data_IF_616896284041
#
_entry.id   IF_616896284041
#
_cell.length_a   1.000
_cell.length_b   1.000
_cell.length_c   1.000
_cell.angle_alpha   90.00
_cell.angle_beta   90.00
_cell.angle_gamma   90.00
#
_symmetry.space_group_name_H-M   'P 1'
#
loop_
_entity.id
_entity.type
_entity.pdbx_description
1 polymer ?
#
# COMPACT_ATOMS: atom_id res chain seq x y z
N UNK A 1 22.94 -19.39 3.45
CA UNK A 1 22.63 -18.62 4.45
C UNK A 1 21.78 -17.70 4.87
N UNK A 2 21.12 -17.67 5.44
CA UNK A 2 20.01 -16.62 5.52
C UNK A 2 20.65 -16.09 6.94
N UNK A 3 20.53 -14.50 6.16
CA UNK A 3 20.97 -13.54 7.69
C UNK A 3 20.34 -11.95 7.79
N UNK A 4 19.56 -12.25 6.68
CA UNK A 4 18.13 -11.31 7.02
C UNK A 4 16.76 -11.52 6.96
N UNK A 5 15.58 -11.36 7.43
CA UNK A 5 14.40 -11.55 7.79
C UNK A 5 14.01 -11.73 5.92
N UNK A 6 14.14 -11.53 5.15
CA UNK A 6 13.90 -11.44 4.18
C UNK A 6 14.90 -12.88 2.99
N UNK A 7 15.35 -13.35 4.00
CA UNK A 7 16.01 -14.70 3.13
C UNK A 7 16.36 -15.84 4.25
N UNK A 8 15.48 -15.84 5.48
CA UNK A 8 15.80 -16.44 6.09
C UNK A 8 14.23 -17.54 6.15
N UNK A 9 14.00 -18.42 5.78
CA UNK A 9 13.34 -19.17 5.38
C UNK A 9 11.78 -19.71 6.52
N UNK A 10 12.64 -18.95 7.85
CA UNK A 10 10.97 -19.39 8.55
C UNK A 10 10.19 -18.10 8.44
N UNK A 11 10.92 -17.07 8.48
CA UNK A 11 10.86 -15.42 8.40
C UNK A 11 10.62 -14.70 6.84
N UNK A 12 10.75 -15.30 6.15
CA UNK A 12 10.77 -14.45 4.96
C UNK A 12 9.06 -14.05 4.43
N UNK A 13 8.37 -14.71 4.41
CA UNK A 13 6.82 -15.18 4.59
C UNK A 13 6.25 -14.07 5.37
N UNK A 14 6.94 -13.75 6.69
CA UNK A 14 6.19 -12.67 7.69
C UNK A 14 6.59 -11.06 7.24
N UNK A 15 7.93 -10.61 5.95
CA UNK A 15 7.92 -9.75 5.91
C UNK A 15 7.99 -9.31 4.32
N UNK A 16 7.62 -10.52 3.75
CA UNK A 16 7.42 -10.10 1.83
C UNK A 16 6.98 -11.57 1.97
N UNK A 17 6.31 -11.08 0.36
CA UNK A 17 5.26 -12.09 -0.70
C UNK A 17 6.27 -13.19 -1.63
N UNK A 18 6.40 -14.15 -1.91
CA UNK A 18 7.27 -14.71 -2.55
C UNK A 18 7.59 -14.40 -4.02
N UNK A 19 5.78 -13.81 -4.48
CA UNK A 19 6.28 -12.98 -6.00
C UNK A 19 6.88 -12.15 -6.13
N UNK A 20 6.79 -11.14 -5.00
CA UNK A 20 7.83 -10.13 -4.75
C UNK A 20 8.65 -10.23 -4.84
N UNK A 21 9.43 -11.14 -3.93
CA UNK A 21 11.07 -11.67 -3.47
C UNK A 21 11.22 -12.40 -4.83
N UNK A 22 10.38 -13.13 -6.15
CA UNK A 22 10.68 -13.31 -7.53
C UNK A 22 11.13 -11.83 -8.35
N UNK A 23 10.43 -10.67 -7.94
CA UNK A 23 10.57 -9.61 -9.25
C UNK A 23 12.14 -9.03 -8.42
N UNK A 24 12.63 -9.11 -7.34
CA UNK A 24 13.48 -8.13 -7.06
C UNK A 24 14.91 -9.14 -6.22
N UNK A 25 14.67 -10.52 -6.98
CA UNK A 25 15.60 -11.38 -7.19
C UNK A 25 16.81 -11.05 -7.98
N UNK A 26 18.34 -11.32 -7.69
CA UNK A 26 19.34 -11.74 -8.13
C UNK A 26 19.35 -11.73 -9.90
N UNK A 27 18.71 -13.03 -9.83
CA UNK A 27 17.94 -13.28 -10.89
C UNK A 27 17.42 -12.65 -12.11
N UNK A 28 16.19 -12.09 -11.26
CA UNK A 28 15.52 -11.35 -12.32
C UNK A 28 15.96 -10.10 -12.68
N UNK A 29 16.66 -9.16 -11.50
CA UNK A 29 17.79 -7.78 -11.62
C UNK A 29 18.54 -8.35 -12.92
N UNK A 30 19.42 -9.60 -13.02
CA UNK A 30 19.92 -9.83 -13.99
C UNK A 30 19.64 -10.06 -15.49
N UNK A 31 18.52 -10.59 -15.37
CA UNK A 31 17.46 -10.89 -16.25
C UNK A 31 16.82 -9.38 -16.96
N UNK A 32 16.49 -8.29 -16.34
CA UNK A 32 16.24 -6.86 -16.52
C UNK A 32 17.42 -6.54 -17.19
N UNK A 33 18.64 -6.70 -17.15
CA UNK A 33 19.92 -6.00 -17.48
C UNK A 33 20.05 -6.69 -19.03
N UNK A 34 19.82 -7.82 -18.70
CA UNK A 34 20.24 -8.53 -20.30
C UNK A 34 19.43 -8.15 -21.13
N UNK A 35 17.68 -8.23 -20.94
CA UNK A 35 16.58 -7.47 -21.55
C UNK A 35 17.00 -5.92 -22.33
N UNK A 36 17.36 -5.47 -21.63
CA UNK A 36 17.93 -4.29 -21.79
C UNK A 36 19.06 -3.63 -22.55
N UNK A 37 20.20 -4.49 -22.75
CA UNK A 37 21.34 -4.67 -23.61
C UNK A 37 20.62 -5.31 -24.67
N UNK A 38 19.78 -6.04 -24.65
CA UNK A 38 19.13 -7.10 -26.17
C UNK A 38 18.17 -5.98 -27.12
N UNK A 39 17.57 -5.12 -26.32
CA UNK A 39 16.73 -4.07 -26.98
C UNK A 39 17.68 -3.23 -27.89
N UNK A 40 18.63 -2.85 -26.42
CA UNK A 40 19.25 -1.59 -27.23
C UNK A 40 20.63 -2.52 -28.25
N UNK A 41 20.56 -3.40 -28.46
CA UNK A 41 21.50 -4.30 -29.63
C UNK A 41 20.19 -4.66 -31.18
N UNK A 42 19.41 -4.52 -30.61
CA UNK A 42 18.27 -4.28 -31.42
C UNK A 42 18.33 -3.03 -32.12
N UNK A 43 17.97 -2.35 -31.21
CA UNK A 43 17.73 -0.76 -31.79
C UNK A 43 18.68 -0.41 -32.59
N UNK A 44 20.09 -0.48 -32.23
CA UNK A 44 21.72 -0.60 -32.97
C UNK A 44 21.56 -0.64 -34.18
N UNK A 45 21.56 -2.32 -34.33
CA UNK A 45 21.13 -3.61 -35.45
C UNK A 45 20.28 -2.14 -36.51
N UNK A 46 18.98 -1.91 -35.91
CA UNK A 46 17.86 -1.49 -37.21
C UNK A 46 18.76 0.05 -37.72
N UNK A 47 19.17 0.64 -37.13
CA UNK A 47 19.56 1.78 -37.37
C UNK A 47 21.01 1.70 -38.45
N UNK A 48 21.42 0.69 -38.30
CA UNK A 48 22.74 0.21 -39.06
C UNK A 48 23.94 0.93 -38.01
N UNK A 49 24.01 0.34 -36.76
CA UNK A 49 25.08 1.16 -36.11
C UNK A 49 26.22 -0.37 -35.77
N UNK A 50 25.56 -1.14 -35.12
CA UNK A 50 26.06 -2.56 -35.14
C UNK A 50 25.49 -3.48 -36.65
N UNK A 51 26.42 -4.61 -36.55
CA UNK A 51 25.89 -6.00 -37.59
C UNK A 51 24.83 -6.24 -36.99
N UNK A 52 23.77 -6.89 -37.85
CA UNK A 52 22.33 -7.69 -37.47
C UNK A 52 22.68 -8.61 -36.58
N UNK A 53 23.78 -9.57 -37.53
CA UNK A 53 23.98 -10.32 -36.68
C UNK A 53 25.09 -10.64 -35.36
N UNK A 54 25.15 -9.41 -34.57
CA UNK A 54 25.49 -8.84 -33.62
C UNK A 54 23.95 -8.94 -32.98
N UNK A 55 23.15 -8.29 -33.13
CA UNK A 55 21.98 -8.05 -32.41
C UNK A 55 21.14 -8.91 -32.37
N UNK A 56 21.49 -10.34 -33.02
CA UNK A 56 20.39 -11.52 -33.16
C UNK A 56 21.45 -12.28 -32.31
N UNK A 57 22.78 -12.24 -32.36
CA UNK A 57 23.42 -13.34 -31.38
C UNK A 57 23.32 -12.73 -30.21
N UNK A 58 23.36 -11.53 -29.48
CA UNK A 58 22.66 -10.60 -28.52
C UNK A 58 21.86 -11.11 -27.79
N UNK A 59 21.02 -10.57 -28.36
CA UNK A 59 19.36 -11.18 -27.75
C UNK A 59 18.99 -12.50 -27.70
N UNK A 60 19.63 -13.35 -28.27
CA UNK A 60 19.86 -15.19 -28.33
C UNK A 60 20.49 -15.17 -27.01
N UNK A 61 21.56 -14.89 -26.69
CA UNK A 61 22.01 -15.04 -25.86
C UNK A 61 21.47 -14.13 -24.17
N UNK A 62 20.87 -13.39 -24.27
CA UNK A 62 20.77 -12.27 -23.31
C UNK A 62 19.82 -12.68 -22.15
N UNK A 63 20.02 -14.07 -21.65
CA UNK A 63 19.01 -14.78 -20.27
C UNK A 63 20.48 -15.44 -19.79
N UNK A 64 19.00 -15.10 -18.76
CA UNK A 64 19.86 -15.56 -17.24
C UNK A 64 20.68 -17.11 -17.11
N UNK A 65 19.88 -18.04 -18.25
CA UNK A 65 20.51 -19.24 -18.22
C UNK A 65 21.37 -19.31 -18.85
N UNK A 66 21.79 -18.43 -19.70
CA UNK A 66 23.21 -18.61 -20.28
C UNK A 66 24.37 -17.66 -19.71
N UNK A 67 24.45 -17.22 -18.51
CA UNK A 67 24.97 -16.45 -17.83
C UNK A 67 25.77 -17.72 -17.02
N UNK A 68 27.40 -17.61 -16.95
CA UNK A 68 28.10 -18.62 -16.51
C UNK A 68 28.18 -17.15 -14.98
N UNK A 69 27.49 -17.82 -13.65
CA UNK A 69 27.33 -17.13 -12.75
C UNK A 69 29.12 -17.09 -11.81
N UNK A 70 29.36 -18.30 -11.86
CA UNK A 70 30.28 -18.35 -11.24
C UNK A 70 31.70 -17.66 -11.62
N UNK A 71 31.49 -17.49 -13.30
CA UNK A 71 32.71 -16.25 -14.14
C UNK A 71 32.48 -14.74 -13.51
N UNK A 72 31.05 -14.54 -13.41
CA UNK A 72 30.34 -13.44 -13.09
C UNK A 72 31.03 -12.90 -11.67
N UNK A 73 30.77 -13.81 -10.78
CA UNK A 73 31.33 -13.71 -9.47
C UNK A 73 32.56 -13.58 -8.90
N UNK A 74 33.41 -14.03 -9.84
CA UNK A 74 34.63 -14.06 -9.68
C UNK A 74 35.16 -12.73 -10.38
N UNK A 75 34.36 -12.42 -11.69
CA UNK A 75 34.83 -10.75 -12.00
C UNK A 75 33.89 -9.82 -11.35
N UNK A 76 33.25 -9.83 -10.96
CA UNK A 76 32.90 -8.70 -9.55
C UNK A 76 34.00 -8.85 -8.38
N UNK A 77 34.66 -9.80 -8.16
CA UNK A 77 35.60 -9.96 -6.49
C UNK A 77 36.83 -9.32 -7.21
N UNK A 78 37.32 -9.13 -8.62
CA UNK A 78 38.24 -8.33 -9.29
C UNK A 78 37.99 -7.20 -9.64
N UNK A 79 36.43 -6.41 -10.59
CA UNK A 79 36.21 -5.19 -11.50
C UNK A 79 35.91 -4.29 -9.44
N UNK A 80 34.65 -4.76 -8.38
CA UNK A 80 34.57 -4.19 -7.36
C UNK A 80 33.03 -3.48 -8.46
N UNK A 81 32.34 -4.35 -9.74
CA UNK A 81 31.64 -3.11 -10.65
C UNK A 81 30.36 -3.61 -10.74
N UNK A 82 29.55 -3.63 -10.52
CA UNK A 82 28.01 -3.98 -10.09
C UNK A 82 27.37 -4.46 -11.22
N UNK A 83 27.44 -3.56 -12.89
CA UNK A 83 27.37 -4.91 -14.28
C UNK A 83 28.34 -5.12 -14.86
N UNK A 84 29.45 -4.25 -14.68
CA UNK A 84 30.94 -5.06 -15.70
C UNK A 84 30.85 -6.31 -16.02
N UNK A 85 30.62 -7.07 -14.53
CA UNK A 85 30.78 -8.84 -14.59
C UNK A 85 29.36 -9.06 -15.68
N UNK A 86 28.40 -8.72 -15.31
CA UNK A 86 27.21 -9.05 -16.56
C UNK A 86 27.18 -8.88 -17.33
N UNK A 87 27.75 -7.47 -18.36
CA UNK A 87 28.41 -7.70 -19.31
C UNK A 87 29.40 -8.28 -20.25
N UNK A 88 30.15 -8.56 -19.53
CA UNK A 88 31.34 -9.69 -19.81
C UNK A 88 31.13 -11.12 -19.85
N UNK A 89 30.18 -11.53 -19.14
CA UNK A 89 29.22 -12.82 -19.19
C UNK A 89 28.53 -12.89 -20.37
N UNK A 90 27.74 -11.97 -20.80
CA UNK A 90 26.96 -11.95 -21.88
C UNK A 90 27.79 -11.92 -23.31
N UNK A 91 29.40 -10.68 -22.97
CA UNK A 91 29.97 -10.76 -24.47
C UNK A 91 30.69 -12.50 -24.70
N UNK A 92 31.10 -12.85 -23.19
CA UNK A 92 31.96 -14.55 -23.30
C UNK A 92 30.39 -15.62 -23.74
N UNK A 93 29.14 -15.25 -23.71
CA UNK A 93 28.36 -16.68 -23.90
C UNK A 93 27.91 -15.88 -25.70
N UNK A 94 28.09 -14.95 -25.91
CA UNK A 94 28.21 -14.57 -27.25
C UNK A 94 29.00 -15.47 -28.29
N UNK A 95 28.90 -16.14 -29.82
CA UNK A 95 29.83 -16.62 -30.54
C UNK A 95 30.22 -15.89 -31.57
N UNK A 96 31.21 -16.11 -32.33
CA UNK A 96 31.82 -15.66 -33.12
C UNK A 96 32.34 -14.32 -33.25
N UNK A 97 32.89 -13.79 -31.79
CA UNK A 97 33.18 -12.19 -31.22
C UNK A 97 32.03 -11.19 -31.64
N UNK A 98 31.03 -11.73 -31.71
CA UNK A 98 29.60 -10.94 -31.77
C UNK A 98 29.30 -10.42 -30.41
N UNK A 99 30.01 -10.84 -29.44
CA UNK A 99 29.79 -9.91 -28.30
C UNK A 99 30.36 -8.93 -28.08
N UNK A 100 31.36 -8.43 -29.09
CA UNK A 100 32.02 -6.95 -29.18
C UNK A 100 31.40 -6.15 -29.06
N UNK A 101 30.41 -6.27 -29.36
CA UNK A 101 29.19 -5.20 -29.88
C UNK A 101 28.25 -4.90 -28.79
N UNK A 102 28.12 -5.74 -27.61
CA UNK A 102 27.40 -5.66 -26.43
C UNK A 102 27.89 -4.20 -25.63
N UNK A 103 26.63 -3.91 -25.15
CA UNK A 103 26.85 -2.14 -23.95
C UNK A 103 27.13 -1.48 -25.26
N UNK A 104 27.00 -1.06 -26.39
CA UNK A 104 27.63 -0.17 -27.09
C UNK A 104 27.61 0.87 -27.10
N UNK A 105 28.56 2.02 -26.34
CA UNK A 105 28.05 3.48 -26.57
C UNK A 105 26.94 4.05 -25.57
N UNK A 106 26.64 2.98 -24.44
CA UNK A 106 25.81 3.37 -23.68
C UNK A 106 26.98 3.20 -21.85
N UNK A 107 26.13 3.31 -20.93
CA UNK A 107 26.60 3.41 -19.48
C UNK A 107 26.00 2.76 -18.94
N UNK A 108 26.81 2.31 -17.71
CA UNK A 108 26.21 1.15 -16.39
C UNK A 108 25.04 2.17 -16.03
N UNK A 109 24.64 3.01 -15.89
CA UNK A 109 23.32 3.78 -15.26
C UNK A 109 22.23 3.46 -16.35
N UNK A 110 22.70 3.99 -17.83
CA UNK A 110 21.43 3.54 -18.11
C UNK A 110 21.01 2.06 -18.18
N UNK A 111 21.56 0.80 -18.03
CA UNK A 111 21.25 -0.41 -17.93
C UNK A 111 21.12 -0.57 -16.71
N UNK A 112 21.26 -0.22 -15.54
CA UNK A 112 20.82 -0.72 -14.13
C UNK A 112 19.59 0.23 -14.22
N UNK A 113 19.53 1.72 -14.37
CA UNK A 113 18.47 2.35 -13.70
C UNK A 113 17.03 1.82 -14.92
N UNK A 114 17.21 1.75 -16.27
CA UNK A 114 16.18 1.08 -17.04
C UNK A 114 15.82 -0.55 -16.66
N UNK A 115 16.82 -1.29 -16.09
CA UNK A 115 16.42 -2.50 -15.70
C UNK A 115 15.44 -2.41 -14.35
N UNK A 116 15.73 -1.47 -13.90
CA UNK A 116 14.87 -1.09 -12.00
C UNK A 116 13.94 -0.69 -12.44
N UNK A 117 13.70 0.44 -13.46
CA UNK A 117 11.95 0.87 -14.03
C UNK A 117 11.56 -0.52 -13.86
N UNK A 118 12.12 -1.61 -15.22
CA UNK A 118 11.44 -2.92 -15.37
C UNK A 118 10.66 -3.82 -14.16
N UNK A 119 11.72 -3.63 -13.06
CA UNK A 119 11.07 -4.17 -12.10
C UNK A 119 10.29 -3.74 -11.03
N UNK A 120 10.22 -2.54 -10.94
CA UNK A 120 9.18 -1.13 -10.42
C UNK A 120 8.15 -1.86 -11.09
N UNK A 121 8.11 -1.63 -12.61
CA UNK A 121 6.68 -2.41 -13.53
C UNK A 121 6.05 -2.98 -13.12
N UNK A 122 6.69 -4.37 -12.82
CA UNK A 122 6.20 -5.54 -12.53
C UNK A 122 5.23 -5.51 -10.93
N UNK A 123 6.37 -4.78 -10.16
CA UNK A 123 5.99 -5.40 -8.65
C UNK A 123 4.92 -4.04 -8.37
N UNK A 124 4.68 -2.96 -8.92
CA UNK A 124 3.13 -2.20 -9.21
C UNK A 124 2.09 -2.79 -9.48
N UNK A 125 2.07 -3.86 -10.83
CA UNK A 125 1.39 -4.66 -11.23
C UNK A 125 0.61 -5.26 -10.01
N UNK A 126 1.91 -6.20 -9.37
CA UNK A 126 1.08 -7.13 -8.35
C UNK A 126 0.47 -6.16 -6.91
N UNK A 127 0.91 -4.70 -6.97
CA UNK A 127 0.93 -3.90 -5.85
C UNK A 127 -1.15 -3.47 -6.23
N UNK A 128 -1.31 -3.10 -7.37
CA UNK A 128 -2.47 -3.01 -8.19
C UNK A 128 -3.39 -4.01 -8.23
N UNK A 129 -2.96 -5.26 -7.92
CA UNK A 129 -3.82 -6.27 -8.22
C UNK A 129 -4.49 -6.98 -6.58
N UNK A 130 -3.45 -6.51 -5.80
CA UNK A 130 -3.40 -6.58 -4.30
C UNK A 130 -4.79 -5.37 -3.98
N UNK A 131 -4.66 -4.37 -4.10
CA UNK A 131 -5.35 -3.27 -3.72
C UNK A 131 -6.47 -3.62 -4.40
N UNK A 132 -6.99 -4.16 -5.74
CA UNK A 132 -8.25 -3.98 -6.07
C UNK A 132 -9.35 -5.48 -5.63
N UNK A 133 -7.94 -6.11 -4.81
CA UNK A 133 -8.90 -7.58 -4.21
C UNK A 133 -9.47 -6.81 -3.15
N UNK A 134 -8.28 -6.28 -2.63
CA UNK A 134 -9.09 -5.61 -1.40
C UNK A 134 -10.03 -4.62 -1.30
N UNK A 135 -9.94 -3.82 -2.43
CA UNK A 135 -11.22 -2.72 -2.53
C UNK A 135 -12.79 -3.33 -2.77
N UNK A 136 -12.36 -4.69 -3.43
CA UNK A 136 -13.38 -5.48 -3.46
C UNK A 136 -14.38 -6.64 -2.47
N UNK A 137 -13.62 -6.54 -1.37
CA UNK A 137 -13.75 -7.39 -0.25
C UNK A 137 -14.21 -5.73 0.84
N UNK A 138 -13.34 -4.56 0.86
CA UNK A 138 -14.05 -3.80 1.49
C UNK A 138 -15.68 -3.48 0.97
N UNK A 139 -15.70 -2.93 -0.61
CA UNK A 139 -16.81 -2.83 -0.84
C UNK A 139 -17.76 -3.86 -0.24
N UNK A 140 -17.63 -5.02 -0.51
CA UNK A 140 -18.90 -6.25 0.12
C UNK A 140 -19.15 -6.07 1.28
N UNK A 141 -18.14 -5.89 2.30
CA UNK A 141 -18.01 -5.68 3.78
C UNK A 141 -19.12 -4.03 4.28
N UNK A 142 -18.52 -3.47 3.32
CA UNK A 142 -19.39 -2.12 3.59
C UNK A 142 -21.19 -2.43 3.05
N UNK A 143 -21.23 -2.62 1.87
CA UNK A 143 -22.64 -2.91 1.50
C UNK A 143 -23.26 -3.96 2.92
N UNK A 144 -22.86 -5.08 3.15
CA UNK A 144 -23.31 -5.96 3.76
C UNK A 144 -23.67 -4.99 5.30
N UNK A 145 -22.54 -4.19 5.75
CA UNK A 145 -22.69 -3.60 7.47
C UNK A 145 -23.13 -2.27 7.48
N UNK A 146 -23.56 -1.92 6.10
CA UNK A 146 -24.22 -0.30 6.24
C UNK A 146 -25.24 0.41 7.31
N UNK A 147 -26.13 -0.81 7.84
CA UNK A 147 -27.08 -0.66 8.68
C UNK A 147 -26.73 -1.77 10.39
N UNK A 148 -25.13 -1.78 10.22
CA UNK A 148 -24.71 -2.37 11.41
C UNK A 148 -24.28 -1.38 12.27
N UNK A 149 -25.19 -0.65 13.43
CA UNK A 149 -25.15 0.61 14.24
C UNK A 149 -23.87 -0.18 15.00
N UNK A 150 -23.20 0.80 15.11
CA UNK A 150 -21.39 0.66 16.36
C UNK A 150 -21.42 1.56 16.90
N UNK A 151 -20.76 1.79 17.87
CA UNK A 151 -19.95 3.23 18.73
C UNK A 151 -19.30 3.76 17.73
N UNK A 152 -19.58 4.90 17.42
CA UNK A 152 -18.00 5.97 17.31
C UNK A 152 -17.59 6.49 18.16
N UNK A 153 -16.08 6.84 17.88
CA UNK A 153 -15.12 6.88 19.47
C UNK A 153 -14.49 8.01 18.76
N UNK A 154 -14.26 9.17 19.07
CA UNK A 154 -13.66 10.70 18.65
C UNK A 154 -12.59 10.75 20.23
N UNK A 155 -11.57 10.80 19.90
CA UNK A 155 -10.28 11.07 21.33
C UNK A 155 -10.51 9.97 22.52
N UNK A 156 -10.29 8.82 21.54
CA UNK A 156 -10.40 7.44 22.21
C UNK A 156 -11.93 7.30 23.22
N UNK A 157 -12.65 8.08 23.32
CA UNK A 157 -13.87 8.50 23.91
C UNK A 157 -15.22 7.81 22.87
N UNK A 158 -16.14 6.98 23.22
CA UNK A 158 -17.64 6.91 22.95
C UNK A 158 -18.58 8.32 22.68
N UNK A 159 -18.63 8.22 21.34
CA UNK A 159 -19.28 9.62 21.04
C UNK A 159 -20.81 9.39 20.82
N UNK A 160 -20.99 8.75 19.41
CA UNK A 160 -22.29 8.90 18.68
C UNK A 160 -22.51 7.66 18.02
N UNK A 161 -23.18 7.06 17.83
CA UNK A 161 -23.82 6.05 16.71
C UNK A 161 -23.29 6.14 15.88
N UNK A 162 -22.53 5.21 14.81
CA UNK A 162 -21.82 5.06 13.46
C UNK A 162 -22.47 3.82 12.91
N UNK A 163 -22.64 3.51 11.41
CA UNK A 163 -22.75 1.92 10.96
C UNK A 163 -21.41 1.75 10.74
N UNK A 164 -20.89 0.24 11.04
CA UNK A 164 -19.31 -0.62 10.39
C UNK A 164 -19.27 -0.38 8.89
N UNK A 165 -20.10 -0.50 8.51
CA UNK A 165 -20.26 -0.78 6.88
C UNK A 165 -20.15 1.37 6.08
N UNK A 166 -20.29 2.23 6.66
CA UNK A 166 -19.63 3.65 7.35
C UNK A 166 -18.07 3.76 7.07
N UNK A 167 -17.94 3.02 8.05
CA UNK A 167 -16.21 2.73 8.95
C UNK A 167 -15.30 2.38 7.48
N UNK A 168 -15.95 1.08 7.18
CA UNK A 168 -15.40 -0.03 6.15
C UNK A 168 -15.32 1.03 4.82
N UNK A 169 -16.19 1.99 4.45
CA UNK A 169 -16.46 3.12 3.00
C UNK A 169 -14.91 4.10 2.72
N UNK A 170 -15.05 4.48 4.29
CA UNK A 170 -13.83 4.96 4.59
C UNK A 170 -12.49 4.64 4.32
N UNK A 171 -12.31 3.57 4.51
CA UNK A 171 -11.25 2.52 4.06
C UNK A 171 -10.97 2.64 2.81
N UNK A 172 -12.43 2.37 2.14
CA UNK A 172 -12.23 1.86 0.59
C UNK A 172 -11.76 3.17 0.01
N UNK A 173 -12.66 4.45 0.44
CA UNK A 173 -12.53 5.69 -0.36
C UNK A 173 -11.15 6.05 -0.40
N UNK A 174 -10.03 5.82 0.77
CA UNK A 174 -8.84 6.15 0.46
C UNK A 174 -7.97 5.40 -0.44
N UNK A 175 -8.73 3.80 -0.42
CA UNK A 175 -7.57 2.92 -1.42
C UNK A 175 -7.66 3.61 -2.78
N UNK A 176 -9.04 4.26 -3.41
CA UNK A 176 -9.46 4.87 -4.50
C UNK A 176 -8.37 5.67 -4.83
N UNK A 177 -8.17 6.63 -4.13
CA UNK A 177 -7.30 7.43 -4.11
C UNK A 177 -5.71 7.51 -3.87
N UNK A 178 -5.30 5.97 -3.11
CA UNK A 178 -4.31 5.59 -3.67
C UNK A 178 -4.23 4.79 -5.04
N UNK A 179 -4.96 4.23 -5.81
CA UNK A 179 -4.85 3.76 -6.96
C UNK A 179 -5.11 5.12 -8.20
N UNK A 180 -5.60 5.80 -7.75
CA UNK A 180 -5.85 6.91 -8.56
C UNK A 180 -3.98 7.71 -8.82
N UNK A 181 -3.50 7.54 -7.53
CA UNK A 181 -2.11 8.30 -7.31
C UNK A 181 -1.07 6.72 -8.28
N UNK A 182 -1.03 5.98 -8.10
CA UNK A 182 -0.53 4.83 -8.69
C UNK A 182 -1.11 5.12 -10.69
N UNK A 183 -2.04 5.16 -10.95
CA UNK A 183 -2.07 5.38 -12.26
C UNK A 183 -1.40 7.31 -12.97
N UNK A 184 -1.70 7.87 -11.94
CA UNK A 184 -0.85 8.82 -12.38
C UNK A 184 0.77 9.14 -12.42
N UNK A 185 1.45 8.21 -11.03
CA UNK A 185 2.73 8.15 -11.30
C UNK A 185 3.03 7.45 -11.64
N UNK A 186 2.64 5.81 -12.53
CA UNK A 186 3.12 5.81 -13.83
C UNK A 186 3.77 6.59 -14.97
N UNK A 187 2.74 7.18 -15.09
CA UNK A 187 3.07 8.36 -16.76
C UNK A 187 4.39 8.94 -16.21
N UNK A 188 5.29 9.24 -15.06
CA UNK A 188 6.79 9.25 -15.20
C UNK A 188 7.70 8.86 -14.42
N UNK A 189 6.91 7.27 -14.17
CA UNK A 189 7.71 6.48 -13.39
C UNK A 189 8.19 5.59 -13.99
N UNK A 190 7.76 5.26 -15.37
CA UNK A 190 7.60 4.23 -16.28
C UNK A 190 8.36 4.74 -17.70
N UNK A 191 9.26 5.19 -17.36
CA UNK A 191 10.50 6.08 -18.05
C UNK A 191 11.63 5.65 -18.02
N UNK A 192 12.72 5.33 -19.37
CA UNK A 192 14.07 4.72 -19.05
C UNK A 192 15.22 5.60 -19.67
N UNK A 193 16.43 5.43 -19.68
CA UNK A 193 17.55 5.71 -19.57
C UNK A 193 18.58 5.58 -20.94
N UNK A 194 19.15 6.15 -21.96
CA UNK A 194 19.89 5.75 -22.85
C UNK A 194 20.77 6.58 -23.30
N UNK A 195 21.31 7.36 -22.33
CA UNK A 195 21.94 8.36 -22.57
C UNK A 195 23.62 8.87 -22.67
N UNK A 196 24.01 7.81 -22.16
CA UNK A 196 25.64 7.46 -22.33
C UNK A 196 25.79 8.34 -20.93
N UNK A 197 26.96 8.25 -20.68
CA UNK A 197 28.71 8.85 -19.59
C UNK A 197 27.70 9.91 -18.46
N UNK A 198 27.68 10.85 -19.05
CA UNK A 198 27.03 11.82 -18.12
C UNK A 198 25.45 12.34 -19.01
N UNK A 199 24.65 11.87 -20.20
CA UNK A 199 24.14 12.51 -20.12
C UNK A 199 23.57 12.85 -21.91
N UNK A 200 24.79 13.10 -22.61
CA UNK A 200 24.46 13.90 -23.59
C UNK A 200 24.51 13.02 -24.51
N UNK A 201 24.69 11.77 -24.53
CA UNK A 201 24.91 10.44 -25.90
C UNK A 201 25.60 11.38 -26.85
N UNK A 202 26.83 11.09 -26.30
CA UNK A 202 28.08 11.92 -27.21
C UNK A 202 28.40 10.84 -27.83
N UNK A 203 28.27 9.34 -27.32
CA UNK A 203 29.13 8.11 -28.07
C UNK A 203 27.72 7.12 -28.95
N UNK A 204 26.61 7.79 -29.07
CA UNK A 204 25.36 7.46 -29.50
C UNK A 204 25.46 7.79 -31.27
N UNK A 205 26.40 8.55 -31.45
CA UNK A 205 26.04 9.51 -32.93
C UNK A 205 24.73 10.37 -32.98
N UNK A 206 24.65 11.06 -34.81
CA UNK A 206 23.48 11.71 -35.20
C UNK A 206 22.39 10.61 -35.00
N UNK A 207 22.27 9.46 -34.36
CA UNK A 207 21.19 9.10 -34.37
C UNK A 207 20.91 8.34 -32.88
N UNK A 208 21.76 9.35 -32.06
CA UNK A 208 20.97 8.64 -30.63
C UNK A 208 19.82 8.97 -30.39
N UNK A 209 19.02 9.47 -30.42
CA UNK A 209 17.35 9.77 -29.99
C UNK A 209 16.78 8.45 -30.55
N UNK A 210 17.12 8.27 -31.88
CA UNK A 210 16.03 7.42 -32.38
C UNK A 210 16.42 5.56 -31.49
N UNK A 211 18.12 5.57 -31.68
CA UNK A 211 18.79 4.51 -30.47
C UNK A 211 17.79 4.49 -29.18
N UNK A 212 17.91 5.35 -28.84
CA UNK A 212 16.96 5.63 -27.25
C UNK A 212 15.38 5.16 -27.37
N UNK A 213 14.76 6.08 -28.26
CA UNK A 213 13.16 5.50 -28.81
C UNK A 213 13.60 4.32 -29.13
N UNK A 214 13.72 3.78 -29.72
CA UNK A 214 13.55 2.03 -30.34
C UNK A 214 13.85 1.01 -29.34
N UNK A 215 14.74 1.80 -28.28
CA UNK A 215 15.46 0.52 -27.37
C UNK A 215 14.05 0.88 -26.16
N UNK A 216 13.46 1.77 -25.48
CA UNK A 216 12.72 2.21 -24.38
C UNK A 216 11.55 1.84 -24.84
N UNK A 217 10.90 1.98 -26.30
CA UNK A 217 9.56 1.87 -26.59
C UNK A 217 9.55 0.09 -26.97
N UNK A 218 10.67 -0.29 -27.45
CA UNK A 218 10.69 -2.44 -27.29
C UNK A 218 9.90 -2.52 -26.28
N UNK A 219 10.86 -2.03 -24.59
CA UNK A 219 10.74 -2.13 -23.32
C UNK A 219 9.22 -2.22 -22.77
N UNK A 220 8.76 -1.26 -23.63
CA UNK A 220 7.41 -0.62 -23.40
C UNK A 220 7.39 0.08 -22.02
N UNK A 221 8.61 0.99 -22.27
CA UNK A 221 9.09 2.23 -21.63
C UNK A 221 8.99 3.40 -21.99
N UNK A 222 8.71 4.85 -21.53
CA UNK A 222 8.61 6.10 -22.31
C UNK A 222 10.08 6.75 -22.20
N UNK A 223 10.24 7.43 -23.59
CA UNK A 223 11.25 8.38 -23.68
C UNK A 223 11.70 9.56 -22.76
N UNK A 224 12.32 9.63 -22.09
CA UNK A 224 12.39 10.97 -21.14
C UNK A 224 12.97 12.43 -22.02
N UNK A 225 12.20 13.39 -21.73
CA UNK A 225 12.00 14.55 -22.30
C UNK A 225 13.98 14.93 -22.23
N UNK A 226 14.51 14.85 -21.38
CA UNK A 226 15.92 14.90 -21.18
C UNK A 226 16.67 13.73 -20.07
N UNK A 227 18.02 13.90 -20.01
CA UNK A 227 18.65 13.02 -19.14
C UNK A 227 18.38 13.13 -17.62
N UNK A 228 17.97 12.04 -16.81
CA UNK A 228 17.50 11.99 -15.48
C UNK A 228 18.63 11.37 -14.58
N UNK A 229 19.59 11.44 -15.24
CA UNK A 229 20.87 10.75 -14.33
C UNK A 229 20.81 11.12 -12.84
N UNK A 230 21.14 12.53 -12.73
CA UNK A 230 20.93 13.04 -11.34
C UNK A 230 19.48 13.48 -11.09
N UNK A 231 18.25 13.19 -11.40
CA UNK A 231 17.36 13.94 -11.33
C UNK A 231 16.15 13.05 -10.72
N UNK A 232 16.38 12.37 -9.16
CA UNK A 232 16.13 11.16 -8.49
C UNK A 232 14.43 11.05 -8.13
N UNK A 233 14.16 12.42 -8.53
CA UNK A 233 12.15 12.75 -7.59
C UNK A 233 11.49 11.46 -8.23
N UNK A 234 11.25 11.05 -9.28
CA UNK A 234 10.63 10.00 -9.58
C UNK A 234 10.69 8.99 -8.75
N UNK A 235 12.00 8.51 -8.16
CA UNK A 235 11.96 7.38 -7.67
C UNK A 235 11.73 7.84 -6.42
N UNK A 236 11.88 9.05 -5.62
CA UNK A 236 11.40 9.74 -4.27
C UNK A 236 9.65 9.44 -4.44
N UNK A 237 8.97 10.33 -5.42
CA UNK A 237 7.73 10.04 -5.52
C UNK A 237 6.88 8.51 -5.39
N UNK A 238 7.56 7.59 -6.05
CA UNK A 238 7.33 6.11 -5.88
C UNK A 238 7.47 6.12 -4.49
N UNK A 239 8.73 6.42 -3.69
CA UNK A 239 8.70 5.58 -2.38
C UNK A 239 7.75 6.26 -1.39
N UNK A 240 7.37 7.63 -1.53
CA UNK A 240 6.08 8.66 -1.03
C UNK A 240 4.96 8.11 -1.21
N UNK A 241 4.70 7.17 -2.99
CA UNK A 241 3.27 6.59 -2.78
C UNK A 241 2.92 5.55 -2.01
N UNK A 242 4.63 4.46 -2.46
CA UNK A 242 4.17 3.37 -1.50
C UNK A 242 4.40 3.37 -0.17
N UNK A 243 4.83 4.49 0.47
CA UNK A 243 5.08 5.11 1.87
C UNK A 243 3.46 5.59 2.45
N UNK A 244 2.46 6.26 1.74
CA UNK A 244 1.30 6.61 1.79
C UNK A 244 0.32 5.71 1.78
N UNK A 245 0.37 4.60 0.84
CA UNK A 245 -0.44 3.37 0.91
C UNK A 245 0.06 2.51 2.28
N UNK A 246 0.84 2.53 2.59
CA UNK A 246 1.15 2.01 3.56
C UNK A 246 0.70 2.97 4.98
N UNK A 247 0.88 3.77 5.17
CA UNK A 247 0.16 4.38 6.20
C UNK A 247 -1.34 4.17 6.44
N UNK A 248 -2.02 4.36 5.25
CA UNK A 248 -3.35 3.93 5.57
C UNK A 248 -3.46 2.41 5.73
N UNK A 249 -2.39 1.65 5.15
CA UNK A 249 -2.69 0.05 5.51
C UNK A 249 -2.33 -0.44 7.37
N UNK A 250 -1.39 0.69 7.63
CA UNK A 250 -0.89 0.37 9.08
C UNK A 250 -1.72 0.86 9.83
N UNK A 251 -2.78 2.43 10.04
CA UNK A 251 -4.00 3.27 10.55
C UNK A 251 -5.20 1.89 10.57
N UNK A 252 -5.46 1.17 9.17
CA UNK A 252 -6.65 0.25 9.15
C UNK A 252 -6.55 -1.29 10.12
N UNK A 253 -4.71 -1.87 10.19
CA UNK A 253 -4.73 -2.76 10.72
C UNK A 253 -4.49 -2.26 12.19
N UNK A 254 -3.87 -1.03 12.89
CA UNK A 254 -3.99 -0.50 14.30
C UNK A 254 -5.61 -0.89 14.73
N UNK A 255 -6.36 0.01 13.92
CA UNK A 255 -8.06 0.19 14.18
C UNK A 255 -8.41 -1.28 14.71
N UNK A 256 -8.19 -2.38 13.65
CA UNK A 256 -8.62 -3.47 13.52
C UNK A 256 -7.97 -4.51 15.17
N UNK A 257 -6.58 -4.35 15.19
CA UNK A 257 -5.88 -4.46 16.43
C UNK A 257 -7.01 -3.94 18.10
N UNK A 258 -7.49 -2.91 17.71
CA UNK A 258 -8.18 -2.01 18.88
C UNK A 258 -9.60 -2.33 19.05
N UNK A 259 -9.75 -2.63 17.73
CA UNK A 259 -11.38 -3.36 17.48
C UNK A 259 -11.79 -4.92 17.95
N UNK A 260 -10.55 -5.50 18.32
CA UNK A 260 -10.20 -6.92 18.50
C UNK A 260 -9.75 -7.13 20.28
N UNK A 261 -9.68 -6.43 20.57
CA UNK A 261 -9.29 -6.21 21.98
C UNK A 261 -10.72 -6.56 22.51
N UNK A 262 -10.24 -7.57 24.05
CA UNK A 262 -11.41 -8.52 25.25
C UNK A 262 -12.65 -7.44 25.43
N UNK A 263 -12.50 -6.11 25.58
CA UNK A 263 -13.23 -4.81 26.13
C UNK A 263 -13.99 -4.34 25.46
N UNK A 264 -13.56 -4.74 23.63
CA UNK A 264 -14.30 -4.21 22.75
C UNK A 264 -14.99 -5.12 21.76
N UNK A 265 -14.08 -6.48 21.45
CA UNK A 265 -14.73 -7.42 21.21
C UNK A 265 -15.79 -6.91 20.12
N UNK A 266 -15.61 -6.33 18.91
CA UNK A 266 -16.63 -6.07 17.28
C UNK A 266 -16.11 -6.78 16.77
N UNK A 267 -15.24 -7.09 16.52
CA UNK A 267 -14.66 -7.96 15.34
C UNK A 267 -13.40 -9.09 15.50
N UNK A 268 -13.44 -9.91 14.83
CA UNK A 268 -12.55 -11.08 14.80
C UNK A 268 -11.59 -11.52 13.30
N UNK A 269 -10.09 -11.71 13.33
CA UNK A 269 -9.71 -12.36 12.25
C UNK A 269 -10.20 -13.42 11.89
N UNK A 270 -9.81 -14.04 10.55
CA UNK A 270 -10.15 -15.20 10.10
C UNK A 270 -9.52 -16.25 10.58
N UNK A 271 -10.12 -17.27 11.41
CA UNK A 271 -9.05 -18.66 12.33
C UNK A 271 -9.28 -19.79 11.84
N UNK A 272 -8.22 -20.26 11.08
CA UNK A 272 -8.93 -21.50 10.58
C UNK A 272 -8.19 -22.50 11.36
N UNK A 273 -8.54 -23.81 10.94
CA UNK A 273 -8.45 -25.28 11.75
C UNK A 273 -7.14 -25.51 11.14
N UNK A 274 -6.18 -25.68 12.78
CA UNK A 274 -4.88 -26.11 12.51
C UNK A 274 -4.11 -24.36 12.72
N UNK A 275 -4.27 -23.31 13.17
CA UNK A 275 -3.52 -22.51 13.69
C UNK A 275 -3.44 -22.33 15.17
N UNK A 276 -2.62 -22.11 15.92
CA UNK A 276 -2.75 -21.73 17.18
C UNK A 276 -2.52 -20.14 17.68
N UNK A 277 -3.39 -19.66 18.42
CA UNK A 277 -3.73 -18.29 18.71
C UNK A 277 -2.83 -18.54 20.07
N UNK A 278 -2.56 -19.02 20.94
CA UNK A 278 -2.06 -19.25 21.47
C UNK A 278 -0.80 -20.55 22.24
N UNK A 279 0.31 -20.72 22.41
CA UNK A 279 0.65 -21.76 22.90
C UNK A 279 0.51 -22.05 23.96
N UNK A 280 -0.39 -21.73 25.50
CA UNK A 280 -0.60 -21.59 27.18
C UNK A 280 -2.41 -21.95 27.21
N UNK A 281 -2.68 -20.90 26.22
CA UNK A 281 -3.98 -20.61 26.31
C UNK A 281 -5.03 -20.88 25.13
N UNK A 282 -5.69 -22.19 25.32
CA UNK A 282 -6.37 -22.42 24.20
C UNK A 282 -7.40 -21.71 23.11
N UNK A 283 -7.94 -20.68 23.95
CA UNK A 283 -9.10 -20.24 24.05
C UNK A 283 -8.66 -18.54 23.24
N UNK A 284 -7.72 -18.04 23.85
CA UNK A 284 -7.22 -17.37 23.45
C UNK A 284 -6.67 -17.00 21.55
N UNK A 285 -7.61 -16.25 20.65
CA UNK A 285 -6.90 -15.68 19.33
C UNK A 285 -6.37 -14.43 19.25
N UNK A 286 -5.13 -14.51 19.22
CA UNK A 286 -4.44 -13.00 18.75
C UNK A 286 -4.49 -12.91 17.75
N UNK A 287 -4.89 -11.82 17.27
CA UNK A 287 -5.18 -10.83 16.11
C UNK A 287 -3.77 -10.78 15.34
N UNK A 288 -2.84 -11.80 15.32
CA UNK A 288 -1.60 -12.28 14.74
C UNK A 288 -1.17 -11.48 13.32
N UNK A 289 -1.92 -11.49 12.55
CA UNK A 289 -1.74 -11.01 11.12
C UNK A 289 -2.00 -9.54 11.06
N UNK A 290 -2.75 -8.98 11.58
CA UNK A 290 -2.90 -7.35 11.86
C UNK A 290 -1.80 -6.71 12.26
N UNK A 291 -1.17 -7.59 13.90
CA UNK A 291 -0.34 -6.97 14.52
C UNK A 291 0.98 -7.26 13.54
N UNK A 292 1.26 -8.50 12.68
CA UNK A 292 2.39 -7.86 11.77
C UNK A 292 2.34 -7.16 10.96
N UNK A 293 1.01 -7.11 10.29
CA UNK A 293 0.92 -5.72 9.17
C UNK A 293 1.75 -4.35 9.99
N UNK A 294 0.98 -4.27 11.20
CA UNK A 294 1.80 -3.01 12.01
C UNK A 294 2.95 -3.02 11.91
N UNK A 295 3.73 -3.85 12.77
CA UNK A 295 5.32 -4.64 12.54
C UNK A 295 5.69 -3.29 11.38
N UNK A 296 5.50 -4.37 10.14
CA UNK A 296 6.15 -4.49 9.22
C UNK A 296 5.58 -2.70 8.38
N UNK A 297 4.95 -2.49 8.43
CA UNK A 297 4.43 -1.18 8.14
C UNK A 297 5.50 -0.24 8.94
N UNK A 298 5.97 -0.48 10.46
CA UNK A 298 6.73 0.12 10.85
C UNK A 298 7.96 0.75 10.50
N UNK A 299 8.11 -0.71 9.69
CA UNK A 299 10.01 -1.18 9.45
C UNK A 299 9.74 -0.10 8.18
N UNK A 300 8.51 -0.22 6.95
CA UNK A 300 8.76 0.07 5.56
C UNK A 300 9.14 1.50 6.13
N UNK A 301 8.12 2.58 6.88
CA UNK A 301 7.97 3.62 7.39
C UNK A 301 9.86 4.57 7.82
N UNK A 302 10.97 2.94 8.05
CA UNK A 302 11.84 3.92 7.90
C UNK A 302 12.68 4.20 7.18
N UNK A 303 12.17 2.85 5.97
CA UNK A 303 13.14 2.90 4.95
C UNK A 303 12.76 4.23 4.08
N UNK A 304 11.31 4.51 3.63
CA UNK A 304 10.89 5.98 3.35
C UNK A 304 11.28 7.49 4.02
N UNK A 305 11.66 6.98 5.41
CA UNK A 305 12.04 8.53 5.71
C UNK A 305 13.80 8.58 5.50
N UNK A 306 14.44 7.85 4.79
CA UNK A 306 15.26 8.10 4.27
C UNK A 306 15.65 8.70 2.68
N UNK A 307 14.28 8.33 2.09
CA UNK A 307 14.42 8.47 0.41
C UNK A 307 14.66 10.20 0.23
N UNK A 308 14.59 11.11 0.81
CA UNK A 308 14.30 12.69 0.46
C UNK A 308 16.02 13.04 0.09
N UNK A 309 16.98 11.68 0.87
CA UNK A 309 18.34 12.43 1.36
C UNK A 309 18.73 11.71 -0.38
N UNK A 310 18.26 11.18 -0.70
CA UNK A 310 18.64 10.79 -2.35
C UNK A 310 18.71 11.27 -3.49
N UNK A 311 17.90 12.83 -2.88
CA UNK A 311 17.57 13.91 -3.74
C UNK A 311 18.80 14.94 -3.76
N UNK A 312 19.95 15.03 -2.99
CA UNK A 312 21.18 15.11 -2.37
C UNK A 312 22.19 14.83 -3.67
N UNK A 313 22.37 14.92 -5.05
CA UNK A 313 22.77 13.94 -6.00
C UNK A 313 24.16 15.08 -6.43
N UNK A 314 24.87 14.72 -6.37
CA UNK A 314 26.38 15.39 -6.51
C UNK A 314 26.97 15.39 -8.60
N UNK A 315 26.65 16.12 -8.67
CA UNK A 315 27.11 15.96 -10.35
C UNK A 315 26.27 15.62 -11.02
N UNK A 316 26.94 15.04 -11.87
CA UNK A 316 25.83 14.35 -13.36
C UNK A 316 25.94 12.73 -12.64
N UNK A 317 26.11 11.92 -11.29
CA UNK A 317 26.20 10.77 -10.82
C UNK A 317 26.78 10.98 -9.96
N UNK A 318 25.97 10.70 -8.50
CA UNK A 318 26.49 10.38 -7.15
C UNK A 318 26.22 8.89 -6.67
N UNK A 319 27.73 7.99 -6.88
CA UNK A 319 27.31 6.64 -6.86
C UNK A 319 26.92 6.33 -5.13
N UNK A 320 27.00 7.45 -4.03
CA UNK A 320 26.43 7.32 -2.93
C UNK A 320 25.10 7.16 -2.74
N UNK A 321 24.22 8.35 -2.88
CA UNK A 321 22.97 7.79 -2.91
C UNK A 321 22.42 7.10 -3.90
N UNK A 322 23.11 6.89 -5.01
CA UNK A 322 22.47 6.21 -6.53
C UNK A 322 21.99 4.95 -5.46
N UNK A 323 22.99 3.92 -5.11
CA UNK A 323 23.05 2.84 -4.45
C UNK A 323 22.04 2.38 -3.12
N UNK A 324 21.86 3.63 -2.15
CA UNK A 324 20.75 3.41 -1.41
C UNK A 324 19.39 3.24 -2.10
N UNK A 325 19.50 3.43 -3.68
CA UNK A 325 17.83 2.94 -4.30
C UNK A 325 17.92 1.79 -4.41
N UNK A 326 18.97 1.09 -4.26
CA UNK A 326 19.05 -0.01 -4.41
C UNK A 326 18.77 -0.91 -3.53
N UNK A 327 18.47 -0.61 -2.07
CA UNK A 327 18.20 -1.03 -0.86
C UNK A 327 16.62 -0.66 -0.88
N UNK A 328 16.43 0.58 -0.27
CA UNK A 328 15.53 1.28 -0.17
C UNK A 328 14.00 1.01 -0.22
N UNK A 329 14.29 0.94 -2.08
CA UNK A 329 12.88 0.66 -3.10
C UNK A 329 12.31 -0.86 -3.16
N UNK A 330 13.14 -1.59 -2.95
CA UNK A 330 13.29 -3.21 -2.97
C UNK A 330 12.19 -3.49 -1.90
N UNK A 331 13.25 -3.03 -1.03
CA UNK A 331 12.80 -3.72 0.72
C UNK A 331 11.81 -2.92 1.04
N UNK A 332 10.81 -1.72 0.34
CA UNK A 332 9.50 -1.20 0.65
C UNK A 332 8.63 -1.87 -0.06
N UNK A 333 8.88 -1.87 -1.11
CA UNK A 333 8.31 -3.06 -2.26
C UNK A 333 7.93 -4.57 -1.46
N UNK A 334 8.79 -5.29 -0.89
CA UNK A 334 8.76 -6.41 -0.22
C UNK A 334 8.16 -6.49 1.19
N UNK A 335 8.29 -5.55 1.51
CA UNK A 335 6.98 -5.46 2.90
C UNK A 335 5.84 -5.00 2.75
N UNK A 336 6.13 -3.55 1.77
CA UNK A 336 4.70 -3.64 1.40
C UNK A 336 3.76 -4.65 0.66
N UNK A 337 4.21 -5.39 0.18
CA UNK A 337 3.23 -6.61 -0.51
C UNK A 337 3.23 -7.47 0.70
N UNK A 338 3.39 -8.34 2.09
CA UNK A 338 3.18 -8.53 2.80
C UNK A 338 1.91 -7.82 3.70
N UNK A 339 2.55 -6.21 3.88
CA UNK A 339 0.94 -5.91 4.67
C UNK A 339 -0.02 -5.84 3.68
N UNK A 340 -0.49 -5.64 2.44
CA UNK A 340 -1.43 -6.05 1.49
C UNK A 340 -2.00 -7.41 1.75
N UNK A 341 -0.85 -8.35 1.96
CA UNK A 341 -1.50 -10.00 1.73
C UNK A 341 -2.09 -10.18 3.18
N UNK A 342 -1.27 -9.35 4.20
CA UNK A 342 -2.50 -9.79 5.35
C UNK A 342 -3.76 -9.37 5.42
N UNK A 343 -3.72 -7.77 4.94
CA UNK A 343 -4.68 -7.40 4.82
C UNK A 343 -6.05 -7.71 4.23
N UNK A 344 -5.23 -8.48 2.79
CA UNK A 344 -6.29 -8.85 1.97
C UNK A 344 -6.89 -10.12 2.87
N UNK A 345 -6.50 -10.89 3.23
CA UNK A 345 -6.34 -12.11 3.81
C UNK A 345 -7.56 -11.66 5.11
N UNK A 346 -7.55 -10.83 5.98
CA UNK A 346 -8.19 -10.56 7.31
C UNK A 346 -9.78 -9.67 6.50
N UNK A 347 -9.56 -9.39 5.21
CA UNK A 347 -10.45 -8.25 4.76
C UNK A 347 -11.67 -9.90 4.29
N UNK A 348 -11.05 -10.80 3.11
CA UNK A 348 -11.97 -12.23 3.21
C UNK A 348 -12.75 -12.83 4.09
N UNK A 349 -11.69 -12.59 5.23
CA UNK A 349 -12.95 -13.68 6.69
C UNK A 349 -13.30 -12.93 7.48
N UNK A 350 -12.90 -11.36 7.49
CA UNK A 350 -13.26 -10.60 8.74
C UNK A 350 -14.78 -11.37 9.56
N UNK A 351 -14.38 -11.89 10.97
CA UNK A 351 -15.99 -11.76 11.48
C UNK A 351 -16.10 -10.53 12.18
N UNK A 352 -17.65 -9.96 11.83
CA UNK A 352 -18.45 -8.96 12.69
C UNK A 352 -19.23 -9.04 13.59
N UNK A 353 -18.65 -8.52 14.73
CA UNK A 353 -19.45 -9.78 15.91
C UNK A 353 -20.61 -8.28 16.19
N UNK A 354 -21.64 -8.21 15.72
CA UNK A 354 -23.06 -7.66 15.58
C UNK A 354 -23.76 -7.24 16.80
N UNK A 355 -24.08 -8.46 17.78
CA UNK A 355 -23.91 -8.18 19.05
C UNK A 355 -23.14 -7.47 20.00
N UNK A 356 -22.17 -7.70 19.61
CA UNK A 356 -20.69 -6.79 20.55
C UNK A 356 -21.17 -5.50 20.47
N UNK A 357 -21.09 -5.52 19.42
CA UNK A 357 -21.46 -3.68 18.52
C UNK A 357 -22.30 -3.09 19.34
N UNK A 358 -23.60 -4.25 19.47
CA UNK A 358 -25.09 -3.09 20.05
C UNK A 358 -24.81 -3.17 21.43
N UNK A 359 -24.41 -4.41 22.40
CA UNK A 359 -24.01 -3.79 23.51
C UNK A 359 -23.16 -2.83 24.37
N UNK A 360 -21.69 -2.52 23.40
CA UNK A 360 -20.69 -1.75 23.28
C UNK A 360 -21.42 -0.36 22.75
N UNK A 361 -22.70 0.00 22.27
CA UNK A 361 -23.70 0.95 22.48
C UNK A 361 -24.22 1.54 23.49
N UNK A 362 -24.80 0.36 24.61
CA UNK A 362 -25.34 0.75 25.48
C UNK A 362 -24.33 0.94 26.59
N UNK A 363 -23.19 0.88 26.50
CA UNK A 363 -22.02 0.78 27.75
C UNK A 363 -21.72 2.58 28.80
N UNK A 364 -22.64 3.31 27.81
CA UNK A 364 -22.94 4.52 29.11
C UNK A 364 -24.14 4.64 29.12
N UNK A 365 -25.16 3.71 29.13
CA UNK A 365 -26.37 3.80 30.24
C UNK A 365 -27.20 5.02 29.09
N UNK A 366 -27.44 5.02 27.70
CA UNK A 366 -27.64 6.16 27.07
C UNK A 366 -27.56 7.54 27.25
N UNK A 367 -26.25 7.90 28.04
CA UNK A 367 -25.85 8.84 27.80
C UNK A 367 -24.98 9.86 26.39
N UNK A 368 -24.55 8.72 25.56
CA UNK A 368 -24.17 8.88 24.28
C UNK A 368 -25.41 9.82 23.55
N UNK A 369 -26.64 9.51 23.84
CA UNK A 369 -27.89 9.97 22.65
C UNK A 369 -28.43 11.17 23.34
N UNK A 370 -27.35 11.84 24.64
CA UNK A 370 -27.62 13.41 24.97
C UNK A 370 -28.28 14.49 24.20
N UNK A 371 -27.22 13.97 23.01
CA UNK A 371 -27.76 15.29 21.62
C UNK A 371 -28.75 14.97 21.44
N UNK A 372 -28.96 13.70 20.98
CA UNK A 372 -30.58 13.40 19.87
C UNK A 372 -32.26 13.81 21.25
N UNK A 373 -31.96 14.00 22.19
CA UNK A 373 -32.57 14.34 22.89
C UNK A 373 -33.03 15.74 23.56
N UNK A 374 -31.60 16.31 23.35
CA UNK A 374 -31.56 18.18 23.63
C UNK A 374 -32.35 18.61 22.13
N UNK A 375 -32.16 17.88 20.55
CA UNK A 375 -32.66 18.10 19.48
C UNK A 375 -34.41 18.12 20.04
N UNK A 376 -34.33 17.08 20.08
CA UNK A 376 -36.07 16.61 20.73
C UNK A 376 -36.81 17.85 21.51
N UNK A 377 -35.87 18.29 22.63
CA UNK A 377 -36.07 18.74 23.59
C UNK A 377 -36.51 20.53 22.85
N UNK A 378 -35.67 20.89 21.85
CA UNK A 378 -35.06 22.08 21.11
C UNK A 378 -36.52 22.83 20.49
N UNK A 379 -37.30 21.91 19.99
CA UNK A 379 -38.67 22.46 19.41
C UNK A 379 -39.35 23.05 20.42
N UNK A 380 -39.85 22.78 21.79
CA UNK A 380 -40.53 22.96 22.74
C UNK A 380 -39.79 24.15 23.87
N UNK A 381 -38.12 23.91 23.60
CA UNK A 381 -37.36 24.92 25.03
C UNK A 381 -36.53 26.23 24.04
N UNK A 382 -36.66 25.88 23.01
CA UNK A 382 -35.02 26.18 22.30
C UNK A 382 -34.13 25.64 22.73
N UNK A 383 -33.15 25.75 21.96
CA UNK A 383 -32.04 25.22 21.75
C UNK A 383 -30.82 25.29 23.04
N UNK A 384 -30.79 26.48 23.66
CA UNK A 384 -30.04 26.54 24.91
C UNK A 384 -30.44 25.98 26.40
N UNK A 385 -32.05 26.56 26.80
CA UNK A 385 -32.60 25.65 27.53
C UNK A 385 -32.80 24.23 27.59
N UNK A 386 -32.89 23.96 26.29
CA UNK A 386 -33.03 22.84 26.08
C UNK A 386 -31.51 21.59 26.43
N UNK A 387 -30.45 22.22 25.75
CA UNK A 387 -28.83 22.25 26.41
C UNK A 387 -28.68 21.63 28.08
N UNK A 388 -29.47 23.10 28.97
CA UNK A 388 -29.15 23.03 30.16
C UNK A 388 -30.01 21.83 30.99
N UNK A 389 -31.34 21.07 30.39
CA UNK A 389 -31.93 20.67 31.05
C UNK A 389 -31.29 18.95 31.17
N UNK A 390 -31.41 18.92 29.10
CA UNK A 390 -30.04 17.46 29.21
C UNK A 390 -28.89 17.79 30.14
N UNK A 391 -28.17 18.84 30.14
CA UNK A 391 -26.82 18.29 31.27
C UNK A 391 -27.29 18.35 32.38
N UNK A 392 -27.93 19.24 33.21
CA UNK A 392 -28.57 18.95 34.56
C UNK A 392 -29.06 17.20 34.40
N UNK A 393 -29.54 16.86 33.63
CA UNK A 393 -30.13 15.18 34.05
C UNK A 393 -29.28 14.69 33.72
N UNK A 394 -28.32 14.60 32.65
CA UNK A 394 -26.94 14.12 32.61
C UNK A 394 -25.85 13.58 33.58
N UNK A 395 -25.57 15.29 34.36
CA UNK A 395 -24.70 14.90 36.04
C UNK A 395 -25.76 14.44 36.54
N UNK A 396 -27.06 14.55 36.69
CA UNK A 396 -27.74 13.89 37.95
C UNK A 396 -27.86 12.36 37.60
N UNK A 397 -27.56 11.67 36.54
CA UNK A 397 -27.64 10.37 36.29
C UNK A 397 -26.42 10.00 36.70
N UNK A 398 -25.43 10.67 36.46
CA UNK A 398 -24.01 9.98 36.54
C UNK A 398 -23.77 10.44 38.21
N UNK A 399 -24.16 11.55 38.72
CA UNK A 399 -23.68 11.43 40.08
C UNK A 399 -24.73 10.29 41.20
N UNK A 400 -26.11 9.71 40.99
CA UNK A 400 -27.44 9.06 41.81
C UNK A 400 -26.65 7.53 40.87
N UNK A 401 -25.82 7.86 39.71
CA UNK A 401 -25.39 5.95 39.22
C UNK A 401 -27.12 5.27 38.66
N UNK A 402 -27.60 6.35 38.00
CA UNK A 402 -29.28 5.95 36.74
C UNK A 402 -28.71 6.19 35.42
N UNK A 403 -29.39 5.45 34.83
CA UNK A 403 -29.46 5.54 33.15
C UNK A 403 -30.03 6.64 32.86
N UNK A 404 -29.59 7.81 31.71
CA UNK A 404 -30.37 8.68 31.01
C UNK A 404 -31.86 8.46 31.08
N UNK A 405 -32.25 7.38 30.47
CA UNK A 405 -33.60 7.24 30.36
C UNK A 405 -34.22 7.63 31.71
N UNK A 406 -34.22 6.84 33.03
CA UNK A 406 -34.41 7.03 33.91
C UNK A 406 -34.61 8.49 34.79
N UNK A 407 -33.66 9.45 34.50
CA UNK A 407 -33.64 10.91 34.94
C UNK A 407 -34.16 11.56 34.01
N UNK A 408 -34.84 11.24 32.64
CA UNK A 408 -35.24 12.01 31.93
C UNK A 408 -36.93 11.87 32.09
N UNK A 409 -37.13 10.52 32.89
CA UNK A 409 -38.75 10.44 33.26
C UNK A 409 -39.23 11.03 34.65
N UNK A 410 -37.65 10.92 35.32
CA UNK A 410 -37.99 11.74 36.52
C UNK A 410 -38.43 12.84 36.38
N UNK A 411 -37.89 14.05 35.44
CA UNK A 411 -37.58 15.35 35.35
C UNK A 411 -38.88 15.71 34.67
N UNK A 412 -39.64 17.09 35.25
CA UNK A 412 -41.32 17.27 35.12
C UNK A 412 -40.94 17.98 33.92
N UNK A 413 -39.95 18.83 33.27
CA UNK A 413 -39.71 19.26 32.09
C UNK A 413 -39.84 18.40 31.25
N UNK A 414 -39.07 17.53 31.41
CA UNK A 414 -39.07 16.23 29.81
C UNK A 414 -40.61 15.82 29.83
N UNK A 415 -40.69 15.21 30.97
CA UNK A 415 -42.55 14.75 30.81
C UNK A 415 -43.00 15.16 30.48
N UNK A 416 -43.40 16.54 30.29
CA UNK A 416 -44.73 18.02 30.04
C UNK A 416 -44.66 17.70 28.64
N UNK A 417 -43.40 17.33 27.73
CA UNK A 417 -43.15 17.33 26.32
C UNK A 417 -43.00 16.10 25.64
N UNK A 418 -42.40 15.29 25.78
CA UNK A 418 -41.99 13.84 25.78
C UNK A 418 -43.05 12.60 26.64
N UNK A 419 -43.47 12.25 26.49
CA UNK A 419 -44.22 10.58 26.72
C UNK A 419 -42.98 9.57 26.91
N UNK A 420 -43.24 8.50 28.11
CA UNK A 420 -42.26 7.43 27.53
C UNK A 420 -41.73 6.88 26.36
N UNK A 421 -43.06 6.69 25.76
CA UNK A 421 -43.01 6.22 24.19
C UNK A 421 -41.74 6.26 23.40
N UNK A 422 -41.79 8.40 23.61
CA UNK A 422 -40.88 8.74 22.65
C UNK A 422 -39.28 8.75 23.26
N UNK A 423 -39.86 8.80 24.80
CA UNK A 423 -37.73 8.48 25.75
C UNK A 423 -37.66 7.26 24.98
N UNK A 424 -38.46 6.09 24.99
CA UNK A 424 -37.79 4.97 24.12
C UNK A 424 -37.34 4.92 23.32
N UNK A 425 -37.96 5.93 22.08
CA UNK A 425 -37.47 5.98 20.71
C UNK A 425 -36.19 6.59 20.60
N UNK A 426 -36.09 7.50 21.68
CA UNK A 426 -35.40 8.56 21.39
C UNK A 426 -34.10 7.62 22.11
N UNK A 427 -34.14 7.03 23.08
CA UNK A 427 -32.99 6.10 23.36
C UNK A 427 -32.28 4.48 22.34
N UNK A 428 -33.08 4.46 21.56
CA UNK A 428 -32.77 3.45 21.03
C UNK A 428 -31.01 3.93 19.78
N UNK A 429 -30.17 3.63 20.10
CA UNK A 429 -29.04 4.08 19.72
C UNK A 429 -29.35 3.08 18.43
N UNK A 430 -29.27 2.54 17.88
CA UNK A 430 -29.25 1.47 16.63
C UNK A 430 -30.03 2.65 15.59
N UNK A 431 -30.95 3.40 15.51
CA UNK A 431 -31.85 4.42 15.09
C UNK A 431 -31.61 5.86 14.87
N UNK A 432 -29.92 5.81 15.82
CA UNK A 432 -29.41 7.23 15.68
C UNK A 432 -27.83 7.37 15.02
N UNK A 433 -28.16 6.44 13.85
CA UNK A 433 -26.85 6.36 12.78
C UNK A 433 -26.55 7.63 11.83
N UNK A 434 -27.62 8.66 11.75
CA UNK A 434 -27.78 9.67 10.49
C UNK A 434 -27.63 9.09 9.64
N UNK A 435 -27.35 9.92 8.19
CA UNK A 435 -26.94 9.44 7.19
C UNK A 435 -26.03 8.15 6.52
N UNK A 436 -25.56 7.55 7.70
CA UNK A 436 -24.53 6.77 7.64
C UNK A 436 -24.55 5.47 6.91
N UNK A 437 -26.18 4.94 6.56
CA UNK A 437 -26.35 3.75 5.23
C UNK A 437 -26.57 4.84 4.06
N UNK A 438 -26.81 6.04 4.03
CA UNK A 438 -27.42 6.64 2.61
C UNK A 438 -25.94 6.62 2.48
N UNK A 439 -24.98 7.40 2.92
CA UNK A 439 -23.85 7.97 2.91
C UNK A 439 -22.54 6.11 1.83
N UNK A 440 -23.15 4.96 2.50
CA UNK A 440 -22.49 4.12 2.00
C UNK A 440 -22.78 3.77 0.79
N UNK A 441 -24.25 3.67 0.51
CA UNK A 441 -25.01 3.36 -0.69
C UNK A 441 -24.21 4.56 -2.01
N UNK A 442 -24.14 5.93 -1.87
CA UNK A 442 -24.62 6.96 -2.42
C UNK A 442 -22.61 6.73 -3.13
N UNK A 443 -21.75 6.56 -1.85
CA UNK A 443 -20.28 6.39 -1.94
C UNK A 443 -20.44 4.78 -3.23
N UNK A 444 -20.50 4.10 -3.32
CA UNK A 444 -20.30 2.35 -3.36
C UNK A 444 -20.94 2.76 -5.05
N UNK A 445 -21.69 3.04 -5.00
CA UNK A 445 -22.92 3.83 -6.78
C UNK A 445 -21.67 5.08 -7.21
N UNK A 446 -21.09 6.16 -6.84
CA UNK A 446 -19.80 6.64 -7.63
C UNK A 446 -19.21 6.04 -7.78
N UNK A 447 -18.39 5.08 -7.04
CA UNK A 447 -16.83 4.14 -7.04
C UNK A 447 -17.42 2.84 -8.31
N UNK A 448 -18.38 2.17 -8.38
CA UNK A 448 -18.88 1.25 -9.67
C UNK A 448 -17.98 0.97 -10.42
N UNK A 449 -17.90 2.21 -11.09
CA UNK A 449 -17.04 2.21 -12.90
C UNK A 449 -15.47 2.25 -12.09
N UNK A 450 -14.76 2.85 -10.54
CA UNK A 450 -13.90 3.07 -10.33
C UNK A 450 -12.87 2.19 -11.24
N UNK A 451 -11.52 2.38 -11.87
CA UNK A 451 -10.75 1.24 -12.28
C UNK A 451 -10.04 0.41 -11.15
N UNK A 452 -10.54 0.84 -9.99
CA UNK A 452 -9.94 -0.06 -8.46
C UNK A 452 -10.74 -1.59 -8.56
N UNK A 453 -12.50 -1.28 -9.16
CA UNK A 453 -13.16 -2.20 -8.43
C UNK A 453 -13.22 -3.66 -10.13
N UNK A 454 -12.53 -2.38 -11.22
CA UNK A 454 -12.49 -3.47 -12.60
C UNK A 454 -11.29 -4.64 -12.24
#
# INVERSE_FOLDING_TARGET
>A
MGVSVFDMRLLQDSWSTPAMRAIFSEENRIQKWLDVEAALAKAQAKLGIIPNEAAVEIAKKAHYKFMDMDFIFAEFKKTKHPLVPTVRGLEKACENGLGEYVHFGVTTQDIIDTGLVLQFKEAMALIKQDLKDIAKNLAKIAKEHKNTAMMGRTLALQALPITFGHKVAIWLSELNRHYERIIELEKRLYVGLIVGAVGTKASLSDKANEVEKLTLESLGLEVPDISWQPARDRFIELGYVLGNINATFNKIAHQLLILAHNEIDEIAEPFGKGQVGSSTMPHKRNPAVSENAVTVSNALRANIAILSDIERHEHERDGQVWKMEWKLLPEAFLMLSVVLANMKFVFEGLEVKKDKMIKNLNTLNGFVLAERVMFALSDHYGKQHAHEIVYENAMRGIENHKTFKEVLLEDERVSKVLSEKDIDVLMDATTYVGYAPKLVDEFLEKIANAPILK
#
